data_IF_974686128438
#
_entry.id   IF_974686128438
#
_cell.length_a   1.000
_cell.length_b   1.000
_cell.length_c   1.000
_cell.angle_alpha   90.00
_cell.angle_beta   90.00
_cell.angle_gamma   90.00
#
_symmetry.space_group_name_H-M   'P 1'
#
loop_
_entity.id
_entity.type
_entity.pdbx_description
1 polymer ?
#
# COMPACT_ATOMS: atom_id res chain seq x y z
N UNK A 1 -0.27 17.80 -14.63
CA UNK A 1 0.07 18.83 -13.34
C UNK A 1 1.43 19.04 -13.64
N UNK A 2 2.07 19.63 -12.51
CA UNK A 2 3.55 19.96 -12.51
C UNK A 2 3.60 19.01 -11.13
N UNK A 3 4.92 18.20 -11.45
CA UNK A 3 5.56 17.61 -10.27
C UNK A 3 7.02 17.47 -9.67
N UNK A 4 7.62 17.65 -8.65
CA UNK A 4 9.17 17.59 -8.59
C UNK A 4 9.36 16.48 -8.30
N UNK A 5 10.26 15.56 -8.32
CA UNK A 5 10.94 14.61 -8.04
C UNK A 5 11.89 15.05 -6.86
N UNK A 6 11.56 14.37 -5.41
CA UNK A 6 12.03 14.65 -3.99
C UNK A 6 12.93 13.62 -4.09
N UNK A 7 13.24 12.22 -4.43
CA UNK A 7 13.81 10.81 -4.46
C UNK A 7 13.84 10.12 -4.74
N UNK A 8 14.81 9.08 -5.81
CA UNK A 8 14.73 7.86 -6.55
C UNK A 8 15.91 7.22 -6.01
N UNK A 9 14.87 6.31 -5.47
CA UNK A 9 16.11 5.04 -4.99
C UNK A 9 16.02 3.69 -5.68
N UNK A 10 16.88 3.25 -6.69
CA UNK A 10 16.64 1.48 -6.99
C UNK A 10 16.29 0.26 -6.15
N UNK A 11 15.39 -0.31 -6.45
CA UNK A 11 14.70 -1.06 -5.53
C UNK A 11 13.96 -2.24 -5.91
N UNK A 12 14.46 -3.43 -5.67
CA UNK A 12 14.00 -4.90 -6.20
C UNK A 12 14.08 -4.42 -7.94
N UNK A 13 15.00 -4.30 -8.60
CA UNK A 13 14.75 -3.88 -10.01
C UNK A 13 14.86 -2.93 -10.33
N UNK A 14 13.25 -2.21 -9.74
CA UNK A 14 12.94 -1.34 -10.12
C UNK A 14 13.65 0.10 -9.33
N UNK A 15 12.09 1.36 -9.56
CA UNK A 15 12.49 2.72 -8.78
C UNK A 15 11.40 2.45 -8.06
N UNK A 16 12.26 3.23 -6.22
CA UNK A 16 11.30 3.66 -5.15
C UNK A 16 11.54 4.91 -5.70
N UNK A 17 10.45 5.97 -5.62
CA UNK A 17 10.80 7.49 -5.96
C UNK A 17 9.72 8.19 -5.02
N UNK A 18 9.79 9.36 -4.79
CA UNK A 18 9.25 10.12 -3.83
C UNK A 18 8.78 11.00 -4.53
N UNK A 19 7.70 11.65 -4.73
CA UNK A 19 7.40 13.20 -5.62
C UNK A 19 6.71 14.31 -4.80
N UNK A 20 6.74 15.38 -5.19
CA UNK A 20 6.23 16.70 -4.39
C UNK A 20 5.52 17.15 -5.40
N UNK A 21 3.93 17.65 -5.09
CA UNK A 21 3.11 18.47 -6.14
C UNK A 21 1.99 19.38 -5.43
N UNK A 22 1.53 20.09 -6.10
CA UNK A 22 0.74 21.49 -5.35
C UNK A 22 -0.43 20.59 -5.77
N UNK A 23 -1.69 20.57 -4.67
CA UNK A 23 -2.82 19.87 -4.20
C UNK A 23 -3.80 20.81 -4.55
N UNK A 24 -4.44 20.42 -5.81
CA UNK A 24 -6.19 21.50 -6.17
C UNK A 24 -6.98 21.40 -4.97
N UNK A 25 -7.33 19.90 -4.42
CA UNK A 25 -8.37 19.21 -3.79
C UNK A 25 -7.84 19.94 -2.17
N UNK A 26 -6.36 19.93 -1.97
CA UNK A 26 -5.83 20.23 -0.52
C UNK A 26 -5.36 21.17 -0.38
N UNK A 27 -5.08 22.75 -1.05
CA UNK A 27 -4.63 23.66 -1.47
C UNK A 27 -3.63 23.98 -0.69
N UNK A 28 -2.67 22.73 -0.96
CA UNK A 28 -1.54 22.79 -0.12
C UNK A 28 -0.25 21.67 -0.82
N UNK A 29 1.21 21.75 -0.45
CA UNK A 29 1.76 20.67 -1.14
C UNK A 29 1.73 19.29 -0.61
N UNK A 30 1.41 18.10 -1.57
CA UNK A 30 1.23 17.18 -0.86
C UNK A 30 2.73 16.52 -1.65
N UNK A 31 3.28 15.35 -0.72
CA UNK A 31 3.80 14.12 -0.98
C UNK A 31 3.00 12.72 -1.00
N UNK A 32 3.74 12.30 -1.91
CA UNK A 32 3.46 10.86 -2.10
C UNK A 32 4.95 10.10 -3.33
N UNK A 33 4.63 8.53 -2.78
CA UNK A 33 5.66 7.73 -2.90
C UNK A 33 4.94 7.07 -3.98
N UNK A 34 5.66 6.57 -4.84
CA UNK A 34 5.74 5.57 -6.51
C UNK A 34 6.67 4.80 -6.35
N UNK A 35 6.31 3.32 -6.62
CA UNK A 35 7.61 2.52 -7.00
C UNK A 35 6.63 1.71 -8.46
N UNK A 36 7.74 1.89 -9.18
CA UNK A 36 8.18 1.61 -10.24
C UNK A 36 8.65 0.38 -10.66
N UNK A 37 7.83 -0.84 -10.75
CA UNK A 37 8.07 -2.27 -11.35
C UNK A 37 9.40 -1.85 -12.62
N UNK A 38 10.49 -2.86 -12.88
CA UNK A 38 11.04 -3.45 -14.20
C UNK A 38 10.16 -3.25 -15.25
N UNK A 39 9.29 -3.75 -15.57
CA UNK A 39 8.15 -3.86 -16.49
C UNK A 39 7.40 -2.49 -16.95
N UNK A 40 7.36 -1.34 -16.19
CA UNK A 40 6.99 0.05 -16.37
C UNK A 40 8.07 0.09 -17.16
N UNK A 41 9.70 -0.24 -17.77
CA UNK A 41 10.09 0.43 -18.80
C UNK A 41 9.69 0.29 -19.89
N UNK A 42 8.75 -0.64 -20.12
CA UNK A 42 8.27 -1.14 -21.75
C UNK A 42 6.99 -1.68 -21.81
N UNK A 43 5.72 -1.61 -20.30
CA UNK A 43 4.30 -1.82 -20.68
C UNK A 43 3.95 -1.11 -19.53
N UNK A 44 2.50 -0.71 -19.90
CA UNK A 44 1.72 0.12 -18.97
C UNK A 44 1.23 -1.28 -18.19
N UNK A 45 1.18 -0.74 -16.63
CA UNK A 45 1.66 -1.99 -15.46
C UNK A 45 -0.04 -1.43 -15.06
N UNK A 46 -0.68 -2.51 -14.00
CA UNK A 46 -1.93 -1.84 -13.00
C UNK A 46 -1.26 -1.30 -11.85
N UNK A 47 -2.02 -0.75 -11.70
CA UNK A 47 -2.07 0.09 -9.95
C UNK A 47 -2.78 -0.04 -9.07
N UNK A 48 -1.65 -0.26 -7.87
CA UNK A 48 -2.21 -0.62 -6.71
C UNK A 48 -2.33 0.52 -5.83
N UNK A 49 -3.46 1.67 -5.10
CA UNK A 49 -3.12 2.47 -3.87
C UNK A 49 -2.86 1.73 -2.53
N UNK A 50 -1.99 2.18 -1.89
CA UNK A 50 -1.76 2.00 -0.64
C UNK A 50 -1.92 2.94 -0.18
N UNK A 51 -3.25 3.20 1.08
CA UNK A 51 -3.48 3.99 2.16
C UNK A 51 -2.92 3.37 3.36
N UNK A 52 -2.21 4.50 3.94
CA UNK A 52 -1.19 4.33 5.40
C UNK A 52 -2.35 4.81 6.53
N UNK A 53 -1.83 4.56 7.94
CA UNK A 53 -2.40 4.75 9.10
C UNK A 53 -2.72 5.94 9.51
N UNK A 54 -2.69 6.42 11.07
CA UNK A 54 -2.63 7.54 11.46
C UNK A 54 -1.14 7.45 11.59
N UNK A 55 -0.96 9.04 11.66
CA UNK A 55 0.49 9.18 12.19
C UNK A 55 1.60 8.81 11.19
N UNK A 56 1.19 7.92 10.02
CA UNK A 56 2.09 7.80 8.71
C UNK A 56 2.48 8.26 7.97
N UNK A 57 3.61 8.73 7.09
CA UNK A 57 3.72 9.66 6.21
C UNK A 57 3.53 8.60 4.57
N UNK A 58 4.10 9.04 3.29
CA UNK A 58 4.41 8.43 2.13
C UNK A 58 5.27 7.13 2.21
N UNK A 59 6.31 7.51 3.56
CA UNK A 59 7.66 6.97 3.66
C UNK A 59 7.48 5.67 4.37
N UNK A 60 6.34 5.51 5.50
CA UNK A 60 6.17 4.43 6.71
C UNK A 60 5.99 3.17 5.57
N UNK A 61 5.52 3.18 4.70
CA UNK A 61 5.06 1.86 4.12
C UNK A 61 5.57 1.31 2.73
N UNK A 62 7.15 2.34 2.13
CA UNK A 62 7.61 2.33 1.40
C UNK A 62 8.80 1.76 2.07
N UNK A 63 9.14 2.03 3.35
CA UNK A 63 10.77 1.40 3.64
C UNK A 63 10.28 0.34 4.87
N UNK A 64 9.11 -0.08 5.19
CA UNK A 64 9.00 -1.04 6.38
C UNK A 64 7.89 -1.92 5.56
N UNK A 65 7.01 -2.92 4.72
CA UNK A 65 6.41 -3.35 3.90
C UNK A 65 6.96 -4.37 3.22
N UNK A 66 8.01 -4.33 2.94
CA UNK A 66 9.36 -4.93 1.95
C UNK A 66 8.22 -5.31 0.34
N UNK A 67 7.01 -4.35 0.48
CA UNK A 67 6.20 -4.97 -1.23
C UNK A 67 7.04 -4.79 -2.41
N UNK A 68 8.17 -4.12 -2.57
CA UNK A 68 8.43 -3.93 -3.85
C UNK A 68 9.08 -5.00 -4.38
N UNK A 69 9.25 -6.19 -3.84
CA UNK A 69 9.75 -7.58 -4.62
C UNK A 69 8.56 -8.19 -5.28
N UNK A 70 7.52 -7.94 -4.27
CA UNK A 70 5.88 -8.58 -4.56
C UNK A 70 5.70 -7.81 -5.99
N UNK A 71 5.73 -6.61 -5.85
CA UNK A 71 5.38 -5.94 -6.86
C UNK A 71 6.21 -5.81 -8.32
N UNK A 72 7.53 -6.14 -8.34
CA UNK A 72 8.18 -6.08 -9.33
C UNK A 72 8.20 -7.35 -9.88
N UNK A 73 8.29 -8.72 -8.99
CA UNK A 73 7.41 -10.10 -9.43
C UNK A 73 6.42 -9.56 -10.41
N UNK A 74 5.15 -9.36 -9.95
CA UNK A 74 4.18 -9.26 -10.72
C UNK A 74 3.83 -8.05 -11.32
N UNK A 75 4.40 -7.28 -11.53
CA UNK A 75 4.53 -5.39 -12.29
C UNK A 75 3.58 -5.20 -11.82
N UNK A 76 3.31 -4.86 -10.59
CA UNK A 76 1.96 -3.96 -10.30
C UNK A 76 2.88 -2.76 -10.11
N UNK A 77 2.10 -1.29 -10.16
CA UNK A 77 2.80 0.20 -10.04
C UNK A 77 2.20 0.44 -8.14
N UNK A 78 2.99 0.55 -7.43
CA UNK A 78 2.36 0.91 -5.85
C UNK A 78 2.48 2.71 -5.60
N UNK A 79 1.35 3.08 -5.25
CA UNK A 79 1.52 4.52 -5.12
C UNK A 79 0.96 4.55 -3.08
N UNK A 80 1.44 5.40 -3.10
CA UNK A 80 1.31 5.34 -1.52
C UNK A 80 1.52 6.75 -0.94
N UNK A 81 0.72 7.64 -0.69
CA UNK A 81 0.09 8.79 -0.40
C UNK A 81 0.14 9.47 0.52
N UNK A 82 0.59 10.54 1.02
CA UNK A 82 0.15 11.16 2.59
C UNK A 82 -1.20 10.69 3.29
N UNK A 83 -1.41 10.59 4.55
CA UNK A 83 -2.54 10.67 5.27
C UNK A 83 -3.40 12.06 5.38
N UNK A 84 -2.85 13.11 5.29
CA UNK A 84 -3.72 14.33 5.17
C UNK A 84 -2.77 15.50 4.74
N UNK A 85 -3.81 16.65 4.26
CA UNK A 85 -2.65 17.82 4.12
C UNK A 85 -1.60 18.42 5.48
N UNK A 86 -0.33 18.91 4.47
CA UNK A 86 0.51 19.32 5.11
C UNK A 86 0.77 20.64 5.46
N UNK A 87 1.02 21.11 6.65
CA UNK A 87 1.41 22.86 6.31
C UNK A 87 1.22 23.90 6.25
N UNK A 88 -0.65 23.34 6.74
CA UNK A 88 -1.87 24.31 6.09
C UNK A 88 -2.18 25.58 7.18
N UNK A 89 -0.99 25.12 9.20
CA UNK A 89 -1.31 25.85 9.68
C UNK A 89 -2.53 26.25 10.03
N UNK A 90 -3.67 24.99 10.23
CA UNK A 90 -4.99 24.94 10.74
C UNK A 90 -4.84 24.98 12.58
N UNK A 91 -5.51 25.87 13.34
CA UNK A 91 -5.63 25.88 14.64
C UNK A 91 -6.38 24.44 15.11
N UNK A 92 -5.90 23.58 15.87
CA UNK A 92 -5.64 22.45 16.64
C UNK A 92 -5.51 21.18 15.43
N UNK A 93 -4.48 21.53 14.31
CA UNK A 93 -4.59 20.23 13.66
C UNK A 93 -3.14 19.57 14.16
N UNK A 94 -2.85 19.92 15.09
CA UNK A 94 -1.45 19.54 15.81
C UNK A 94 -1.42 19.37 16.91
N UNK A 95 -2.26 19.01 17.43
CA UNK A 95 -2.81 18.74 19.13
C UNK A 95 -3.01 17.51 19.91
N UNK A 96 -3.46 16.94 18.70
CA UNK A 96 -3.61 15.33 19.03
C UNK A 96 -3.08 14.50 18.21
N UNK A 97 -2.92 13.42 17.94
CA UNK A 97 -2.60 12.57 16.99
C UNK A 97 -3.29 11.01 16.30
N UNK A 98 -4.71 11.43 17.07
CA UNK A 98 -6.10 10.78 16.00
C UNK A 98 -6.54 12.58 15.67
N UNK A 99 -6.08 13.18 15.30
CA UNK A 99 -7.14 14.59 14.64
C UNK A 99 -6.23 15.02 13.45
N UNK A 100 -6.57 15.85 12.88
CA UNK A 100 -5.40 16.76 12.16
C UNK A 100 -4.68 16.26 11.31
N UNK A 101 -3.04 16.37 11.60
CA UNK A 101 -2.52 15.90 10.65
C UNK A 101 -1.57 14.63 10.70
N UNK A 102 -1.36 14.16 9.71
CA UNK A 102 -1.65 12.43 9.98
C UNK A 102 -2.79 11.34 10.31
N UNK A 103 -3.94 12.39 10.00
CA UNK A 103 -5.34 11.97 10.48
C UNK A 103 -6.75 12.27 10.03
N UNK A 104 -6.22 12.36 8.53
CA UNK A 104 -7.35 12.84 7.38
C UNK A 104 -8.73 12.12 7.04
N UNK A 105 -8.14 11.14 7.72
CA UNK A 105 -9.88 9.96 7.76
C UNK A 105 -10.10 9.56 6.43
N UNK A 106 -9.56 9.89 5.29
CA UNK A 106 -9.87 9.77 4.16
C UNK A 106 -11.58 10.32 3.54
N UNK A 107 -11.77 11.45 4.52
CA UNK A 107 -13.17 11.96 4.00
C UNK A 107 -12.67 13.26 2.94
N UNK A 108 -14.04 14.19 3.21
CA UNK A 108 -14.07 14.98 2.84
C UNK A 108 -14.78 16.29 3.93
N UNK A 109 -14.02 16.87 4.58
CA UNK A 109 -14.55 17.48 5.63
C UNK A 109 -15.74 18.37 5.17
N UNK A 110 -16.64 18.79 5.84
CA UNK A 110 -17.34 20.14 6.04
C UNK A 110 -17.75 20.87 6.17
N UNK A 111 -17.07 20.97 7.45
CA UNK A 111 -16.68 21.82 8.69
C UNK A 111 -15.64 22.73 8.76
N UNK A 112 -16.28 23.87 9.27
CA UNK A 112 -15.02 24.78 9.52
C UNK A 112 -13.86 24.63 10.44
N UNK A 113 -12.89 24.67 10.53
CA UNK A 113 -11.59 25.17 9.49
C UNK A 113 -11.30 24.31 8.77
N UNK A 114 -11.44 22.88 8.87
CA UNK A 114 -11.16 21.96 8.10
C UNK A 114 -11.68 21.39 6.25
N UNK A 115 -12.66 22.44 6.08
CA UNK A 115 -13.59 22.13 5.05
C UNK A 115 -12.61 22.51 3.88
N UNK A 116 -11.54 23.49 3.74
CA UNK A 116 -10.61 24.53 2.68
C UNK A 116 -9.14 23.35 2.41
N UNK A 117 -9.14 22.75 3.19
CA UNK A 117 -7.88 21.36 3.32
C UNK A 117 -8.24 19.86 3.19
N UNK A 118 -8.73 19.30 4.60
CA UNK A 118 -8.78 18.25 4.55
C UNK A 118 -10.07 17.52 3.07
N UNK A 119 -9.97 17.59 2.22
CA UNK A 119 -10.18 16.86 1.20
C UNK A 119 -9.91 15.56 0.62
N UNK A 120 -9.19 14.81 1.81
CA UNK A 120 -8.59 13.47 1.28
C UNK A 120 -9.28 12.44 0.36
N UNK A 121 -10.88 12.44 0.40
CA UNK A 121 -11.92 11.51 -0.28
C UNK A 121 -11.40 11.98 -1.75
N UNK A 122 -11.70 13.30 -1.91
CA UNK A 122 -11.44 14.01 -3.77
C UNK A 122 -10.13 13.79 -3.76
N UNK A 123 -9.22 13.76 -2.95
CA UNK A 123 -7.98 13.52 -3.49
C UNK A 123 -7.59 12.49 -3.98
N UNK A 124 -7.72 11.24 -3.18
CA UNK A 124 -7.60 10.22 -3.30
C UNK A 124 -8.01 9.41 -4.45
N UNK A 125 -9.51 9.79 -4.81
CA UNK A 125 -10.42 9.12 -5.99
C UNK A 125 -10.22 10.13 -6.95
N UNK A 126 -10.03 11.16 -7.20
CA UNK A 126 -10.38 12.08 -7.92
C UNK A 126 -8.65 12.75 -8.54
N UNK A 127 -7.99 13.77 -7.62
CA UNK A 127 -6.96 14.22 -7.86
C UNK A 127 -5.65 13.58 -8.34
N UNK A 128 -5.22 12.32 -7.70
CA UNK A 128 -4.32 11.72 -7.31
C UNK A 128 -4.27 10.29 -8.60
N UNK A 129 -5.59 9.98 -8.95
CA UNK A 129 -5.56 8.79 -10.05
C UNK A 129 -5.16 9.65 -11.14
N UNK A 130 -5.79 11.15 -11.30
CA UNK A 130 -5.82 11.68 -12.82
C UNK A 130 -4.34 11.75 -12.85
N UNK A 131 -3.43 12.96 -11.97
CA UNK A 131 -2.01 13.26 -11.96
C UNK A 131 -1.35 11.78 -11.95
N UNK A 132 -1.70 10.66 -11.22
CA UNK A 132 -0.38 9.27 -11.94
C UNK A 132 -0.95 8.89 -12.80
N UNK A 133 -2.22 8.85 -13.53
CA UNK A 133 -2.27 8.67 -15.24
C UNK A 133 -1.75 9.17 -15.91
N UNK A 134 -1.68 10.53 -15.77
CA UNK A 134 -1.23 11.49 -16.64
C UNK A 134 0.81 11.21 -16.89
N UNK A 135 1.04 11.23 -15.88
CA UNK A 135 2.54 11.27 -15.35
C UNK A 135 3.75 9.69 -15.57
N UNK A 136 2.37 8.93 -15.31
CA UNK A 136 3.51 7.36 -15.36
C UNK A 136 2.98 6.37 -16.43
N UNK A 137 2.91 5.08 -16.65
CA UNK A 137 2.94 3.77 -17.38
C UNK A 137 2.33 3.02 -17.24
N UNK A 138 0.69 3.87 -16.70
CA UNK A 138 -0.46 3.02 -15.87
C UNK A 138 -0.89 2.49 -16.53
N UNK A 139 -2.19 2.14 -16.22
CA UNK A 139 -3.66 1.00 -17.21
C UNK A 139 -4.84 1.73 -16.07
N UNK A 140 -5.17 2.95 -16.86
CA UNK A 140 -6.26 3.01 -15.98
C UNK A 140 -7.36 2.54 -15.46
N UNK A 141 -7.45 1.18 -16.17
CA UNK A 141 -9.01 0.46 -16.11
C UNK A 141 -8.73 -0.33 -15.14
N UNK A 142 -7.07 -0.59 -14.59
CA UNK A 142 -6.37 -1.78 -13.88
C UNK A 142 -6.15 -1.22 -12.75
N UNK A 143 -7.10 -0.49 -11.61
CA UNK A 143 -6.92 0.32 -10.42
C UNK A 143 -7.40 -1.12 -9.19
N UNK A 144 -6.65 -0.63 -7.97
CA UNK A 144 -6.39 -1.35 -7.01
C UNK A 144 -6.53 -0.65 -5.96
N UNK A 145 -7.03 -1.00 -4.58
CA UNK A 145 -6.59 -0.07 -3.71
C UNK A 145 -6.66 -0.77 -2.37
N UNK A 146 -5.69 -0.57 -1.20
CA UNK A 146 -5.11 -1.54 -0.10
C UNK A 146 -5.11 -0.18 1.28
N UNK A 147 -5.18 -0.69 2.18
CA UNK A 147 -4.55 0.24 3.25
C UNK A 147 -4.81 -0.56 4.98
N UNK A 148 -3.91 0.04 5.89
CA UNK A 148 -3.98 -0.29 7.02
C UNK A 148 -4.62 0.74 8.53
N UNK A 149 -5.38 -0.11 9.02
CA UNK A 149 -5.91 0.93 10.19
C UNK A 149 -7.10 1.71 9.62
N UNK A 150 -6.96 3.09 9.55
CA UNK A 150 -7.17 4.44 9.07
C UNK A 150 -7.46 4.16 7.45
N UNK A 151 -6.20 3.74 6.65
CA UNK A 151 -6.11 3.28 5.77
C UNK A 151 -7.14 2.40 5.30
N UNK A 152 -7.11 1.41 5.69
CA UNK A 152 -8.14 0.25 5.76
C UNK A 152 -9.17 0.60 5.38
N UNK A 153 -9.87 1.30 6.91
CA UNK A 153 -11.38 1.97 6.46
C UNK A 153 -11.14 3.07 5.16
N UNK A 154 -10.54 3.51 4.87
CA UNK A 154 -10.53 4.62 3.41
C UNK A 154 -10.48 3.76 2.67
N UNK A 155 -9.57 2.57 2.58
CA UNK A 155 -9.15 2.04 0.96
C UNK A 155 -11.32 1.03 0.64
N UNK A 156 -11.50 0.75 1.99
CA UNK A 156 -13.23 0.52 2.20
C UNK A 156 -13.59 1.08 1.75
N UNK A 157 -14.08 2.36 2.11
CA UNK A 157 -15.23 3.22 1.87
C UNK A 157 -14.56 4.45 0.54
N UNK A 158 -14.07 4.25 -0.40
CA UNK A 158 -13.44 4.25 -1.33
C UNK A 158 -13.60 3.52 -2.82
N UNK A 159 -13.72 2.04 -1.95
CA UNK A 159 -14.41 1.22 -3.31
C UNK A 159 -15.69 0.58 -3.30
N UNK A 160 -16.28 0.86 -1.87
CA UNK A 160 -17.69 0.86 -1.59
C UNK A 160 -18.28 2.22 -2.80
N UNK A 161 -17.96 3.54 -2.40
CA UNK A 161 -18.75 4.38 -3.24
C UNK A 161 -18.29 4.72 -4.56
N UNK A 162 -17.43 3.68 -5.17
CA UNK A 162 -17.15 4.33 -6.53
C UNK A 162 -16.66 2.53 -7.00
N UNK A 163 -18.19 2.07 -6.96
CA UNK A 163 -18.56 0.41 -7.60
C UNK A 163 -17.54 0.71 -9.11
N UNK A 164 -17.20 -0.30 -9.42
CA UNK A 164 -16.34 -0.38 -10.57
C UNK A 164 -14.97 -0.22 -11.03
N UNK A 165 -14.62 0.74 -10.27
CA UNK A 165 -13.24 1.83 -10.53
C UNK A 165 -12.43 0.81 -9.69
N UNK A 166 -12.42 0.20 -8.84
CA UNK A 166 -11.40 -0.98 -8.01
C UNK A 166 -11.60 -1.87 -8.36
N UNK A 167 -10.86 -3.04 -8.68
CA UNK A 167 -10.60 -4.18 -9.24
C UNK A 167 -10.99 -5.46 -7.82
N UNK A 168 -9.75 -4.96 -7.49
CA UNK A 168 -9.52 -5.48 -5.92
C UNK A 168 -9.32 -4.88 -4.72
N UNK A 169 -10.07 -5.08 -3.77
CA UNK A 169 -9.71 -4.08 -2.08
C UNK A 169 -9.39 -5.30 -1.03
N UNK A 170 -7.83 -5.05 -0.73
CA UNK A 170 -7.00 -5.47 0.24
C UNK A 170 -6.91 -4.40 1.70
N UNK A 171 -7.75 -5.83 2.70
CA UNK A 171 -7.18 -4.36 3.90
C UNK A 171 -6.65 -5.64 4.88
N UNK A 172 -5.10 -5.57 5.05
CA UNK A 172 -4.81 -6.49 5.80
C UNK A 172 -4.60 -5.70 7.15
N UNK A 173 -4.62 -6.83 8.06
CA UNK A 173 -4.81 -6.30 9.82
C UNK A 173 -3.34 -5.83 10.44
N UNK A 174 -2.31 -5.72 9.61
CA UNK A 174 -0.73 -5.98 10.82
C UNK A 174 -0.41 -5.39 9.37
N UNK A 175 0.79 -4.91 9.44
CA UNK A 175 1.62 -4.93 8.72
C UNK A 175 2.78 -5.09 8.82
N UNK A 176 3.46 -6.21 7.43
CA UNK A 176 4.57 -7.47 7.88
C UNK A 176 5.59 -6.61 8.30
N UNK A 177 6.39 -6.33 9.67
CA UNK A 177 7.24 -5.39 9.83
C UNK A 177 8.62 -6.25 9.47
N UNK A 178 9.26 -5.68 8.27
CA UNK A 178 10.56 -6.67 7.98
C UNK A 178 12.13 -5.66 8.40
N UNK A 179 11.48 -5.63 9.85
CA UNK A 179 12.78 -5.10 10.44
C UNK A 179 13.95 -6.68 10.85
N UNK A 180 14.35 -6.90 9.95
CA UNK A 180 15.83 -7.59 10.08
C UNK A 180 16.44 -6.66 11.33
N UNK A 181 16.86 -6.91 12.41
CA UNK A 181 17.63 -6.44 13.33
C UNK A 181 19.06 -7.33 12.61
N UNK A 182 19.92 -7.03 12.22
CA UNK A 182 21.22 -8.06 12.52
C UNK A 182 22.58 -6.71 12.46
N UNK A 183 23.01 -6.59 13.68
CA UNK A 183 24.26 -6.15 14.29
C UNK A 183 25.07 -6.69 14.14
N UNK A 184 26.57 -6.33 13.69
CA UNK A 184 27.76 -6.48 12.89
C UNK A 184 28.22 -7.21 14.00
N UNK A 185 29.18 -8.89 13.51
CA UNK A 185 29.84 -9.47 14.28
C UNK A 185 30.32 -10.44 13.23
N UNK A 186 31.79 -10.37 13.19
CA UNK A 186 32.82 -10.69 12.00
C UNK A 186 32.99 -11.70 12.59
N UNK A 187 32.73 -12.98 11.82
CA UNK A 187 33.61 -14.21 11.30
C UNK A 187 33.05 -15.00 10.05
N UNK A 188 33.80 -14.86 9.12
CA UNK A 188 33.62 -15.81 7.79
C UNK A 188 34.04 -17.37 8.53
N UNK A 189 32.84 -18.71 8.06
CA UNK A 189 33.55 -19.85 7.80
C UNK A 189 33.62 -19.95 6.38
N UNK A 190 34.46 -21.05 6.04
CA UNK A 190 34.77 -21.37 4.95
C UNK A 190 33.78 -22.84 4.56
N UNK A 191 33.76 -23.37 3.47
CA UNK A 191 32.73 -24.52 3.16
C UNK A 191 32.80 -25.76 3.66
N UNK A 192 32.12 -26.43 4.55
CA UNK A 192 31.67 -27.59 4.19
C UNK A 192 30.97 -28.24 6.30
N UNK A 193 30.46 -28.53 6.21
CA UNK A 193 29.88 -29.63 7.57
C UNK A 193 28.97 -28.21 7.87
N UNK A 194 27.74 -28.56 8.60
CA UNK A 194 27.11 -28.73 9.72
C UNK A 194 25.62 -28.80 9.68
N UNK A 195 24.75 -30.00 9.71
CA UNK A 195 23.49 -30.64 9.68
C UNK A 195 23.27 -29.75 11.52
N UNK A 196 22.22 -29.49 11.89
CA UNK A 196 21.48 -30.28 13.25
C UNK A 196 20.45 -30.87 12.55
N UNK A 197 19.92 -31.71 13.08
CA UNK A 197 18.67 -32.63 12.95
C UNK A 197 17.69 -32.31 13.90
N UNK A 198 16.63 -31.80 13.28
CA UNK A 198 15.09 -31.70 14.08
C UNK A 198 14.64 -32.63 13.43
N UNK A 199 13.18 -32.71 14.62
CA UNK A 199 12.59 -33.88 14.46
C UNK A 199 11.45 -33.04 13.63
N UNK A 200 10.71 -33.75 12.40
CA UNK A 200 9.43 -33.20 11.89
C UNK A 200 10.43 -32.15 10.85
N UNK A 201 10.95 -32.43 9.46
CA UNK A 201 11.38 -32.30 8.35
C UNK A 201 10.05 -31.38 7.61
N UNK A 202 9.65 -30.04 7.74
CA UNK A 202 9.10 -29.92 6.52
C UNK A 202 9.55 -28.36 5.96
N UNK A 203 10.05 -28.32 4.92
CA UNK A 203 10.60 -27.12 4.40
C UNK A 203 9.31 -26.25 4.57
N UNK A 204 9.57 -25.33 4.68
CA UNK A 204 8.37 -24.30 4.37
C UNK A 204 8.88 -22.84 3.31
N UNK A 205 8.71 -22.78 2.53
CA UNK A 205 9.32 -21.73 1.45
C UNK A 205 7.94 -21.58 0.90
N UNK A 206 6.89 -20.79 1.69
CA UNK A 206 5.86 -20.01 1.38
C UNK A 206 5.66 -18.83 1.59
N UNK A 207 5.53 -17.64 1.05
CA UNK A 207 5.19 -16.30 1.84
C UNK A 207 3.77 -16.27 3.26
N UNK A 208 4.12 -15.47 4.25
CA UNK A 208 3.07 -15.58 5.31
C UNK A 208 1.90 -14.69 5.15
N UNK A 209 1.34 -14.25 3.50
CA UNK A 209 0.32 -13.79 3.09
C UNK A 209 -0.99 -14.14 3.49
N UNK A 210 -1.29 -15.41 4.02
CA UNK A 210 -2.40 -16.59 3.75
C UNK A 210 -3.31 -16.85 5.12
N UNK A 211 -3.32 -15.61 6.06
CA UNK A 211 -3.77 -16.08 7.28
C UNK A 211 -5.13 -14.91 7.79
N UNK A 212 -4.91 -14.09 7.24
CA UNK A 212 -6.10 -13.17 7.90
C UNK A 212 -5.88 -11.88 6.86
N UNK A 213 -6.40 -11.75 5.38
CA UNK A 213 -6.78 -11.31 4.75
C UNK A 213 -8.12 -10.84 3.99
N UNK A 214 -8.32 -9.80 4.37
CA UNK A 214 -9.99 -9.45 3.52
C UNK A 214 -9.74 -9.20 2.01
N UNK A 215 -9.98 -10.03 0.94
CA UNK A 215 -9.90 -9.65 -0.07
C UNK A 215 -11.51 -9.53 -0.99
N UNK A 216 -11.57 -8.29 -1.33
CA UNK A 216 -12.90 -7.99 -1.96
C UNK A 216 -12.40 -7.88 -3.63
N UNK A 217 -13.02 -8.89 -4.27
CA UNK A 217 -13.41 -8.52 -5.87
C UNK A 217 -14.40 -7.64 -6.24
N UNK A 218 -14.08 -6.98 -7.14
CA UNK A 218 -15.06 -6.30 -8.21
C UNK A 218 -15.51 -7.23 -9.43
N UNK A 219 -16.47 -8.00 -9.33
CA UNK A 219 -17.64 -8.42 -10.61
C UNK A 219 -18.45 -7.25 -11.00
N UNK A 220 -18.81 -7.06 -11.87
CA UNK A 220 -19.66 -6.13 -12.70
C UNK A 220 -21.22 -6.09 -12.25
N UNK A 221 -21.54 -6.85 -11.01
CA UNK A 221 -22.80 -6.80 -10.24
C UNK A 221 -22.86 -7.36 -9.11
N UNK A 222 -21.91 -7.89 -8.31
CA UNK A 222 -21.67 -7.47 -6.84
C UNK A 222 -20.52 -7.86 -6.30
N UNK A 223 -19.69 -7.61 -5.31
CA UNK A 223 -18.55 -7.20 -4.06
C UNK A 223 -18.98 -8.48 -3.67
N UNK A 224 -17.64 -9.34 -3.99
CA UNK A 224 -18.19 -10.82 -3.07
C UNK A 224 -17.06 -11.01 -2.36
N UNK A 225 -17.15 -11.06 -1.00
CA UNK A 225 -16.28 -11.09 0.51
C UNK A 225 -15.86 -12.00 0.53
N UNK A 226 -14.21 -12.15 -0.15
CA UNK A 226 -13.25 -13.57 0.63
C UNK A 226 -12.67 -13.13 1.43
N UNK A 227 -13.58 -14.31 2.43
CA UNK A 227 -12.09 -14.90 3.55
C UNK A 227 -11.49 -15.88 3.32
N UNK A 228 -10.58 -15.87 3.16
CA UNK A 228 -9.74 -17.25 3.36
C UNK A 228 -9.64 -17.92 4.17
N UNK A 229 -11.44 -18.59 4.39
CA UNK A 229 -10.95 -19.80 5.33
C UNK A 229 -11.83 -20.98 4.67
N UNK A 230 -10.58 -21.82 4.28
CA UNK A 230 -10.66 -23.67 4.56
C UNK A 230 -9.72 -24.29 3.78
N UNK A 231 -9.04 -25.06 4.15
CA UNK A 231 -8.27 -26.29 3.64
C UNK A 231 -9.09 -27.25 3.90
N UNK A 232 -10.26 -27.52 3.18
CA UNK A 232 -11.01 -29.29 3.94
C UNK A 232 -9.63 -30.24 3.81
N UNK A 233 -10.01 -31.12 4.93
CA UNK A 233 -9.13 -32.24 4.66
C UNK A 233 -9.23 -32.77 3.63
N UNK A 234 -8.54 -33.56 2.95
CA UNK A 234 -8.74 -34.87 1.71
C UNK A 234 -8.73 -36.07 2.58
N UNK A 235 -9.83 -36.81 2.47
CA UNK A 235 -9.77 -38.05 3.11
C UNK A 235 -8.84 -38.94 1.95
N UNK A 236 -7.81 -39.43 3.06
CA UNK A 236 -7.17 -40.95 2.06
C UNK A 236 -7.64 -42.47 3.12
N UNK A 237 -8.09 -43.02 2.26
CA UNK A 237 -8.30 -44.47 2.57
C UNK A 237 -7.62 -45.18 1.91
N UNK A 238 -6.90 -46.69 1.75
CA UNK A 238 -5.83 -47.65 2.98
C UNK A 238 -4.80 -48.14 2.21
N UNK A 239 -3.80 -48.10 2.85
CA UNK A 239 -3.02 -48.62 2.27
C UNK A 239 -3.20 -50.57 1.93
N UNK A 240 -2.31 -51.31 1.04
CA UNK A 240 -2.11 -52.40 0.90
C UNK A 240 -0.46 -52.04 0.18
#
# INVERSE_FOLDING_TARGET
MAHTQVSSNKCAGGFQKVFEHESTELKCKMKFAVYLPPKAETDKCPVMYWLSGLTCTEQNFITKAGSQVAAAEHGIIIVAPDTSPRGCNIEGEDESWDFGTGAGFYVDATQDPWKTNYRMYSYITEELPKLINANFPTDPDKMSISGHSMGGHGALICALKNPGKYKVLLCPRSLPSVTRCSVPGDRRPSPGTWAPTGPRGRRTTRPCWRRHTLVLRSTSSSIRVATTSSCRPASCCPTT
#
